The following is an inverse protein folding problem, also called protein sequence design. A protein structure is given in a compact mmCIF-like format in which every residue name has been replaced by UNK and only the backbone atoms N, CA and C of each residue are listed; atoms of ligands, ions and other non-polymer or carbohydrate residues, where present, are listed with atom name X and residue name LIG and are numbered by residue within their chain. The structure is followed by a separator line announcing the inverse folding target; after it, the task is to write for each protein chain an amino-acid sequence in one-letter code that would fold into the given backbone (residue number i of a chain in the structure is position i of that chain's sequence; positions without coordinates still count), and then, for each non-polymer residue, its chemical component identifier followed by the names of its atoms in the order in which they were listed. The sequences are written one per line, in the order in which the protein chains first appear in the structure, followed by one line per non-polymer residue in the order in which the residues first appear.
data_IF_714119572103
#
_entry.id   IF_714119572103
#
_cell.length_a   1.000
_cell.length_b   1.000
_cell.length_c   1.000
_cell.angle_alpha   90.00
_cell.angle_beta   90.00
_cell.angle_gamma   90.00
#
_symmetry.space_group_name_H-M   'P 1'
#
loop_
_entity.id
_entity.type
_entity.pdbx_description
1 polymer ?
#
# COMPACT_ATOMS: atom_id res chain seq x y z
N UNK A 1 -2.44 -1.34 -28.19
CA UNK A 1 -1.56 -0.57 -27.79
C UNK A 1 -1.90 0.81 -26.64
N UNK A 2 -3.03 1.33 -26.96
CA UNK A 2 -3.69 1.85 -26.00
C UNK A 2 -3.65 2.25 -25.09
N UNK A 3 -3.79 0.48 -24.29
CA UNK A 3 -4.83 0.53 -22.87
C UNK A 3 -2.85 0.23 -22.39
N UNK A 4 -2.22 -0.63 -22.56
CA UNK A 4 -0.78 -0.50 -22.06
C UNK A 4 -0.62 0.97 -21.58
N UNK A 5 -0.47 1.68 -22.24
CA UNK A 5 0.11 3.46 -22.46
C UNK A 5 -0.98 4.12 -21.14
N UNK A 6 -2.22 3.90 -21.52
CA UNK A 6 -3.41 4.37 -20.10
C UNK A 6 -2.91 3.43 -19.04
N UNK A 7 -3.06 2.48 -18.98
CA UNK A 7 -2.18 1.32 -17.80
C UNK A 7 -0.63 1.84 -17.25
N UNK A 8 0.05 2.16 -18.17
CA UNK A 8 1.29 2.87 -16.98
C UNK A 8 1.03 4.00 -16.86
N UNK A 9 -0.04 4.79 -17.71
CA UNK A 9 0.05 6.49 -16.93
C UNK A 9 -0.63 6.21 -15.67
N UNK A 10 -1.77 5.40 -15.13
CA UNK A 10 -2.27 5.19 -14.27
C UNK A 10 -1.49 4.32 -13.18
N UNK A 11 -0.47 3.84 -13.50
CA UNK A 11 0.41 3.47 -12.23
C UNK A 11 1.29 4.73 -12.02
N UNK A 12 1.67 5.92 -12.88
CA UNK A 12 1.92 6.76 -12.36
C UNK A 12 1.67 7.51 -11.09
N UNK A 13 0.54 7.38 -10.98
CA UNK A 13 -0.35 8.07 -10.04
C UNK A 13 -0.28 7.57 -8.39
N UNK A 14 0.27 6.70 -8.20
CA UNK A 14 1.16 5.72 -7.00
C UNK A 14 1.97 6.10 -6.83
N UNK A 15 3.00 5.82 -7.91
CA UNK A 15 4.64 6.05 -7.70
C UNK A 15 5.23 7.94 -7.57
N UNK A 16 4.08 8.54 -7.39
CA UNK A 16 4.50 9.81 -7.37
C UNK A 16 4.19 9.90 -6.19
N UNK A 17 3.84 9.23 -5.09
CA UNK A 17 4.42 9.17 -3.33
C UNK A 17 5.49 8.51 -2.77
N UNK A 18 5.78 7.67 -3.87
CA UNK A 18 7.68 6.91 -3.21
C UNK A 18 8.34 7.63 -3.18
N UNK A 19 8.51 9.08 -4.32
CA UNK A 19 9.66 10.36 -3.19
C UNK A 19 9.21 11.00 -1.89
N UNK A 20 8.64 11.47 -1.55
CA UNK A 20 8.10 11.97 -0.26
C UNK A 20 7.92 10.34 0.87
N UNK A 21 7.69 9.36 0.13
CA UNK A 21 7.89 8.49 1.61
C UNK A 21 9.80 7.92 1.52
N UNK A 22 10.37 8.11 0.69
CA UNK A 22 12.10 8.10 0.72
C UNK A 22 12.58 9.47 1.07
N UNK A 23 11.71 10.49 1.18
CA UNK A 23 12.32 11.40 1.94
C UNK A 23 12.19 11.91 3.70
N UNK A 24 10.80 11.30 3.43
CA UNK A 24 10.31 10.93 4.67
C UNK A 24 11.15 9.89 6.21
N UNK A 25 11.27 8.90 5.28
CA UNK A 25 12.24 7.73 5.94
C UNK A 25 13.85 8.12 5.61
N UNK A 26 14.16 8.77 4.52
CA UNK A 26 15.35 9.54 5.05
C UNK A 26 15.90 10.25 6.35
N UNK A 27 15.15 11.44 6.21
CA UNK A 27 15.37 12.09 7.19
C UNK A 27 15.14 12.34 8.35
N UNK A 28 13.83 10.59 8.80
CA UNK A 28 13.46 10.05 10.05
C UNK A 28 14.83 9.03 10.45
N UNK A 29 14.92 8.25 9.74
CA UNK A 29 16.28 7.82 10.26
C UNK A 29 17.93 8.49 10.37
N UNK A 30 18.32 9.61 9.51
CA UNK A 30 18.69 10.72 10.14
C UNK A 30 18.93 11.04 11.69
N UNK A 31 17.84 11.76 11.79
CA UNK A 31 17.33 12.21 12.97
C UNK A 31 17.55 11.15 14.33
N UNK A 32 16.95 9.87 13.90
CA UNK A 32 16.79 8.65 15.05
C UNK A 32 17.68 7.04 14.48
N UNK A 33 19.14 7.43 14.70
CA UNK A 33 19.58 5.96 13.95
C UNK A 33 19.55 5.11 15.02
N UNK A 34 18.85 5.43 16.48
CA UNK A 34 18.53 4.33 17.05
C UNK A 34 17.57 3.16 17.05
N UNK A 35 16.50 3.88 15.99
CA UNK A 35 15.48 2.73 14.86
C UNK A 35 16.15 1.61 14.52
N UNK A 36 17.04 2.05 14.38
CA UNK A 36 17.90 0.75 13.79
C UNK A 36 18.89 -0.30 14.37
N UNK A 37 19.20 0.22 15.75
CA UNK A 37 19.49 -0.81 16.98
C UNK A 37 18.54 -1.38 17.59
N UNK A 38 17.33 -0.92 17.69
CA UNK A 38 16.43 -1.04 19.01
C UNK A 38 17.08 -1.27 20.25
N UNK A 39 17.64 0.07 20.48
CA UNK A 39 17.70 1.03 21.52
C UNK A 39 17.16 2.24 21.64
N UNK A 40 16.65 1.90 23.13
CA UNK A 40 15.73 3.10 24.01
C UNK A 40 15.90 4.14 23.44
N UNK A 41 14.61 5.24 22.91
CA UNK A 41 14.39 6.42 22.44
C UNK A 41 14.70 7.16 23.52
N UNK A 42 15.32 7.80 24.30
CA UNK A 42 15.76 8.82 24.73
C UNK A 42 15.87 10.58 23.81
N UNK A 43 14.92 11.42 23.94
CA UNK A 43 15.11 12.62 23.43
C UNK A 43 14.07 13.34 22.46
N UNK A 44 13.76 14.10 22.40
CA UNK A 44 12.56 14.56 21.20
C UNK A 44 13.13 14.73 19.93
N UNK A 45 14.59 14.72 19.69
CA UNK A 45 14.73 14.58 18.04
C UNK A 45 14.85 12.89 17.59
N UNK A 46 14.84 11.48 18.69
CA UNK A 46 14.39 10.23 18.24
C UNK A 46 12.96 10.34 18.12
N UNK A 47 12.33 10.80 18.79
CA UNK A 47 10.63 10.85 18.64
C UNK A 47 10.32 11.19 17.51
N UNK A 48 10.79 12.40 17.22
CA UNK A 48 10.74 12.93 15.93
C UNK A 48 10.99 11.72 14.42
N UNK A 49 12.36 11.45 14.51
CA UNK A 49 12.65 10.59 13.63
C UNK A 49 11.67 8.96 13.70
N UNK A 50 10.96 8.47 14.89
CA UNK A 50 10.48 7.09 14.49
C UNK A 50 8.91 7.90 13.81
N UNK A 51 8.47 8.85 14.43
CA UNK A 51 7.40 9.48 13.66
C UNK A 51 7.65 9.62 12.22
N UNK A 52 8.63 10.23 11.79
CA UNK A 52 8.72 10.09 10.13
C UNK A 52 8.96 8.98 9.45
N UNK A 53 9.91 7.97 10.07
CA UNK A 53 9.82 6.93 9.86
C UNK A 53 8.72 5.78 9.77
N UNK A 54 7.94 6.23 10.67
CA UNK A 54 6.50 5.34 10.53
C UNK A 54 5.27 6.17 10.00
N UNK A 55 5.75 7.44 9.38
CA UNK A 55 5.15 8.30 8.77
C UNK A 55 5.04 7.35 6.86
N UNK A 56 6.52 7.10 6.90
CA UNK A 56 6.31 6.85 5.76
C UNK A 56 6.37 5.37 5.08
N UNK A 57 6.10 4.96 6.31
CA UNK A 57 6.29 3.09 5.85
C UNK A 57 4.55 2.90 5.75
N UNK A 58 4.04 3.75 6.45
CA UNK A 58 2.54 3.91 6.16
C UNK A 58 2.28 3.72 4.50
N UNK A 59 2.80 4.43 4.18
CA UNK A 59 2.78 4.60 2.87
C UNK A 59 3.12 3.10 1.65
N UNK A 60 4.25 2.44 2.55
CA UNK A 60 5.24 2.00 2.01
C UNK A 60 4.58 0.43 2.22
N UNK A 61 3.91 0.34 3.24
CA UNK A 61 3.06 -1.11 4.21
C UNK A 61 1.74 -0.69 3.32
N UNK A 62 0.94 -0.17 2.73
CA UNK A 62 0.30 -0.09 1.97
C UNK A 62 -0.29 0.19 0.77
N UNK A 63 1.19 -0.06 -0.22
CA UNK A 63 1.53 0.41 -1.52
C UNK A 63 0.55 -0.51 -2.62
N UNK A 64 -0.05 -1.91 -2.19
CA UNK A 64 -0.56 -2.28 -2.79
C UNK A 64 -2.42 -2.09 -2.69
N UNK A 65 -2.59 -1.37 -1.90
CA UNK A 65 -4.04 -0.60 -2.24
C UNK A 65 -4.41 0.49 -2.51
N UNK A 66 -2.70 1.43 -2.80
CA UNK A 66 -2.61 2.29 -3.41
C UNK A 66 -2.55 2.32 -4.82
N UNK A 67 -2.00 1.30 -5.10
CA UNK A 67 -1.42 0.65 -6.48
C UNK A 67 -2.95 0.45 -7.10
N UNK A 68 -4.08 -0.25 -5.90
CA UNK A 68 -5.19 -0.92 -6.57
C UNK A 68 -6.26 0.59 -7.06
N UNK A 69 -6.13 1.40 -6.16
CA UNK A 69 -6.99 2.69 -6.06
C UNK A 69 -6.66 3.16 -7.55
N UNK A 70 -5.04 3.76 -7.85
CA UNK A 70 -4.72 4.15 -8.45
C UNK A 70 -4.76 3.74 -9.98
N UNK A 71 -4.97 2.57 -10.13
CA UNK A 71 -5.26 1.68 -11.26
C UNK A 71 -6.53 1.52 -11.48
N UNK A 72 -7.66 1.86 -10.30
CA UNK A 72 -8.90 2.05 -10.78
C UNK A 72 -9.40 3.49 -11.42
N UNK A 73 -8.80 4.70 -10.63
CA UNK A 73 -9.22 5.59 -10.80
C UNK A 73 -8.53 5.98 -12.14
N UNK A 74 -7.11 5.71 -12.85
CA UNK A 74 -6.32 5.87 -13.79
C UNK A 74 -7.32 5.02 -15.37
N UNK A 75 -7.14 4.30 -14.70
CA UNK A 75 -8.16 3.38 -15.72
C UNK A 75 -9.53 3.81 -16.46
N UNK A 76 -10.42 4.93 -15.25
CA UNK A 76 -11.88 4.79 -15.49
C UNK A 76 -11.84 6.35 -16.61
N UNK A 77 -12.81 6.17 -17.19
CA UNK A 77 -12.59 7.15 -18.86
C UNK A 77 -13.02 8.20 -18.82
N UNK A 78 -13.40 8.67 -17.21
CA UNK A 78 -12.83 10.32 -16.77
C UNK A 78 -12.54 10.71 -15.46
N UNK A 79 -11.74 9.45 -15.26
CA UNK A 79 -10.75 9.42 -13.81
C UNK A 79 -12.04 9.60 -12.33
N UNK A 80 -12.94 9.44 -12.85
CA UNK A 80 -13.93 9.36 -11.21
C UNK A 80 -13.16 8.94 -10.48
N UNK A 81 -14.21 8.87 -8.93
CA UNK A 81 -13.38 8.38 -7.98
C UNK A 81 -14.18 7.22 -7.32
N UNK A 82 -15.27 6.61 -8.39
CA UNK A 82 -16.43 5.77 -8.33
C UNK A 82 -15.35 4.90 -8.82
N UNK A 83 -14.45 4.33 -9.92
CA UNK A 83 -13.43 3.70 -10.20
C UNK A 83 -12.22 3.63 -9.09
N UNK A 84 -11.73 4.40 -8.33
CA UNK A 84 -11.17 4.31 -7.62
C UNK A 84 -11.68 3.08 -6.00
N UNK A 85 -12.99 3.71 -5.81
CA UNK A 85 -13.81 2.99 -4.84
C UNK A 85 -14.03 1.43 -5.63
N UNK A 86 -14.50 1.30 -6.79
CA UNK A 86 -14.77 0.16 -7.04
C UNK A 86 -13.43 -0.67 -7.16
N UNK A 87 -12.34 -0.50 -7.58
CA UNK A 87 -11.05 -1.16 -7.36
C UNK A 87 -10.72 -1.31 -5.70
N UNK A 88 -10.42 -0.79 -5.09
CA UNK A 88 -10.51 -0.56 -3.39
C UNK A 88 -11.50 -1.85 -2.90
N UNK A 89 -13.11 -1.93 -3.41
CA UNK A 89 -13.84 -2.74 -2.80
C UNK A 89 -13.24 -3.97 -3.42
N UNK A 90 -13.31 -4.11 -4.82
CA UNK A 90 -12.35 -6.04 -5.41
C UNK A 90 -10.83 -5.96 -4.87
N UNK A 91 -10.24 -4.92 -4.15
CA UNK A 91 -8.86 -4.90 -3.65
C UNK A 91 -9.59 -6.09 -2.64
N UNK A 92 -10.47 -5.44 -1.25
CA UNK A 92 -10.42 -6.27 0.23
C UNK A 92 -11.79 -7.31 -0.37
N UNK A 93 -11.89 -7.51 -1.35
CA UNK A 93 -12.95 -8.67 -1.40
C UNK A 93 -12.08 -10.09 -2.24
N UNK A 94 -11.11 -9.61 -2.72
CA UNK A 94 -9.95 -10.26 -3.35
C UNK A 94 -9.04 -10.99 -1.84
N UNK A 95 -9.06 -10.25 -1.32
CA UNK A 95 -7.77 -10.28 -0.13
C UNK A 95 -8.40 -10.79 0.93
N UNK A 96 -9.67 -11.16 1.23
CA UNK A 96 -10.64 -11.33 1.82
C UNK A 96 -10.51 -12.82 1.68
N UNK A 97 -11.22 -13.02 0.63
CA UNK A 97 -11.04 -14.71 0.23
C UNK A 97 -10.31 -14.94 -0.02
N UNK A 98 -9.28 -15.23 -0.03
CA UNK A 98 -7.37 -15.75 -0.70
C UNK A 98 -7.08 -15.66 1.02
N UNK A 99 -7.76 -15.31 2.02
CA UNK A 99 -6.38 -15.01 3.22
C UNK A 99 -7.11 -16.81 3.86
N UNK A 100 -5.95 -16.98 4.51
CA UNK A 100 -5.49 -18.31 4.94
C UNK A 100 -7.30 -18.82 5.65
N UNK A 101 -7.36 -18.09 6.94
CA UNK A 101 -8.71 -18.40 7.49
C UNK A 101 -9.75 -18.89 6.36
N UNK A 102 -10.11 -18.06 5.42
CA UNK A 102 -11.14 -18.38 4.56
C UNK A 102 -11.01 -19.60 3.67
N UNK A 103 -9.80 -19.73 3.22
CA UNK A 103 -9.39 -20.92 2.24
C UNK A 103 -9.46 -22.00 2.92
N UNK A 104 -8.42 -22.23 4.31
CA UNK A 104 -8.84 -23.23 4.82
C UNK A 104 -10.28 -23.63 5.24
N UNK A 105 -11.27 -23.06 5.46
CA UNK A 105 -12.97 -23.22 5.81
C UNK A 105 -12.98 -23.97 4.10
N UNK A 106 -13.47 -23.21 3.43
CA UNK A 106 -13.55 -23.99 2.07
C UNK A 106 -13.06 -25.30 1.49
N UNK A 107 -11.52 -24.98 1.39
CA UNK A 107 -10.33 -26.63 0.63
C UNK A 107 -11.12 -27.93 1.34
N UNK A 108 -11.80 -27.96 2.82
CA UNK A 108 -12.21 -29.46 2.86
C UNK A 108 -13.65 -29.58 2.32
N UNK A 109 -14.34 -28.72 2.05
CA UNK A 109 -15.27 -28.54 1.10
C UNK A 109 -15.16 -28.80 -0.07
N UNK A 110 -14.67 -28.35 -0.79
CA UNK A 110 -13.91 -28.25 -2.53
C UNK A 110 -13.21 -29.53 -2.33
N UNK A 111 -12.42 -30.22 -1.36
CA UNK A 111 -12.03 -31.66 -1.67
C UNK A 111 -13.28 -32.69 -1.21
N UNK A 112 -14.10 -32.34 -0.42
CA UNK A 112 -15.48 -33.06 0.07
C UNK A 112 -16.22 -33.63 -1.03
N UNK A 113 -16.13 -32.88 -2.09
CA UNK A 113 -17.10 -33.01 -3.60
C UNK A 113 -18.48 -32.32 -3.04
N UNK A 114 -18.77 -31.03 -3.42
CA UNK A 114 -19.41 -30.83 -4.93
C UNK A 114 -18.13 -31.38 -6.11
#
# INVERSE_FOLDING_TARGET
MKFLQKLGKALMLPVAVLPICGILMGIGYWLCPATMQGGEIQGAANLIGLFLVKAGGALIDNMAILFAIGVGVGMSEKNDGTGGIAALASWLMITTLLSTGVVTTIMPSVAAGI
#
